data_IF_570127527908
#
_entry.id   IF_570127527908
#
_cell.length_a   1.000
_cell.length_b   1.000
_cell.length_c   1.000
_cell.angle_alpha   90.00
_cell.angle_beta   90.00
_cell.angle_gamma   90.00
#
_symmetry.space_group_name_H-M   'P 1'
#
loop_
_entity.id
_entity.type
_entity.pdbx_description
1 polymer ?
#
# COMPACT_ATOMS: atom_id res chain seq x y z
N UNK A 1 -9.40 4.99 8.07
CA UNK A 1 -10.12 6.44 8.88
C UNK A 1 -9.81 7.44 8.10
N UNK A 2 -8.50 7.83 7.82
CA UNK A 2 -8.01 9.30 7.05
C UNK A 2 -8.51 9.39 5.34
N UNK A 3 -9.19 8.14 4.72
CA UNK A 3 -9.45 8.41 3.38
C UNK A 3 -11.24 8.60 3.59
N UNK A 4 -11.52 8.35 4.85
CA UNK A 4 -12.90 8.78 5.10
C UNK A 4 -13.28 10.17 5.57
N UNK A 5 -12.43 10.76 6.60
CA UNK A 5 -12.24 12.10 6.79
C UNK A 5 -12.17 13.20 5.66
N UNK A 6 -11.10 12.52 4.56
CA UNK A 6 -10.96 13.35 3.72
C UNK A 6 -11.81 13.53 2.81
N UNK A 7 -12.63 12.26 2.16
CA UNK A 7 -13.49 12.58 1.70
C UNK A 7 -15.08 13.11 2.54
N UNK A 8 -15.18 13.48 3.73
CA UNK A 8 -15.95 14.26 3.99
C UNK A 8 -15.70 15.66 3.93
N UNK A 9 -14.20 16.38 4.26
CA UNK A 9 -13.67 17.39 3.90
C UNK A 9 -13.83 17.74 2.90
N UNK A 10 -13.63 16.79 1.54
CA UNK A 10 -13.87 17.10 0.32
C UNK A 10 -15.52 17.41 -0.10
N UNK A 11 -16.03 16.78 0.41
CA UNK A 11 -17.77 16.82 -0.03
C UNK A 11 -18.00 17.97 1.12
N UNK A 12 -17.57 17.94 1.84
CA UNK A 12 -18.14 19.43 3.08
C UNK A 12 -17.63 20.87 2.68
N UNK A 13 -16.68 20.76 1.63
CA UNK A 13 -16.21 22.26 0.88
C UNK A 13 -16.66 22.31 -0.36
N UNK A 14 -16.65 21.32 -0.81
CA UNK A 14 -17.69 21.66 -2.41
C UNK A 14 -18.99 21.59 -2.25
N UNK A 15 -20.11 21.25 -1.62
CA UNK A 15 -21.03 21.30 -1.38
C UNK A 15 -21.62 22.25 -0.43
N UNK A 16 -20.57 22.37 1.04
CA UNK A 16 -21.16 23.56 1.58
C UNK A 16 -20.63 25.48 1.08
N UNK A 17 -19.42 25.29 0.15
CA UNK A 17 -19.24 26.08 -0.29
C UNK A 17 -20.29 26.38 -1.32
N UNK A 18 -20.77 25.47 -2.19
CA UNK A 18 -21.82 25.78 -3.26
C UNK A 18 -23.41 26.50 -2.20
N UNK A 19 -23.53 26.21 -1.28
CA UNK A 19 -24.31 26.51 -0.49
C UNK A 19 -24.44 27.63 -0.02
N UNK A 20 -23.00 28.20 0.38
CA UNK A 20 -23.01 29.89 0.87
C UNK A 20 -23.15 30.17 -0.20
N UNK A 21 -23.09 30.16 -1.21
CA UNK A 21 -23.22 31.04 -2.26
C UNK A 21 -24.92 31.12 -2.58
N UNK A 22 -25.54 30.38 -2.02
CA UNK A 22 -27.20 30.16 -2.57
C UNK A 22 -27.25 29.10 -3.46
N UNK A 23 -25.95 28.59 -3.65
CA UNK A 23 -26.92 27.36 -4.56
C UNK A 23 -27.88 26.45 -4.12
N UNK A 24 -28.44 25.73 -5.14
CA UNK A 24 -29.52 24.36 -4.78
C UNK A 24 -28.93 23.26 -5.66
N UNK A 25 -28.65 22.00 -4.29
CA UNK A 25 -28.11 21.31 -4.42
C UNK A 25 -28.88 20.19 -5.53
N UNK A 26 -30.22 20.27 -5.49
CA UNK A 26 -30.83 19.93 -6.58
C UNK A 26 -30.66 19.76 -7.75
N UNK A 27 -29.89 21.14 -7.87
CA UNK A 27 -29.72 21.18 -9.65
C UNK A 27 -27.96 20.76 -9.99
N UNK A 28 -27.34 19.86 -9.11
CA UNK A 28 -26.46 19.24 -9.04
C UNK A 28 -26.68 17.78 -8.90
N UNK A 29 -27.66 17.31 -8.85
CA UNK A 29 -27.93 15.85 -8.89
C UNK A 29 -28.77 15.22 -10.01
N UNK A 30 -27.46 14.74 -10.96
CA UNK A 30 -27.80 14.85 -12.12
C UNK A 30 -27.90 12.96 -12.74
N UNK A 31 -28.96 12.01 -12.50
CA UNK A 31 -28.63 10.75 -12.74
C UNK A 31 -27.78 10.17 -14.39
N UNK A 32 -28.35 10.70 -15.36
CA UNK A 32 -27.91 10.51 -16.24
C UNK A 32 -26.30 10.98 -16.00
N UNK A 33 -26.03 12.17 -15.77
CA UNK A 33 -24.14 12.24 -16.17
C UNK A 33 -23.72 11.05 -14.80
N UNK A 34 -24.28 10.94 -13.98
CA UNK A 34 -23.66 9.87 -13.21
C UNK A 34 -23.45 8.71 -13.78
N UNK A 35 -24.41 8.43 -14.72
CA UNK A 35 -24.59 6.98 -15.37
C UNK A 35 -23.76 7.15 -16.64
N UNK A 36 -23.33 8.71 -17.83
CA UNK A 36 -22.46 8.45 -18.64
C UNK A 36 -21.12 8.95 -17.99
N UNK A 37 -20.32 9.15 -16.94
CA UNK A 37 -19.24 9.15 -16.34
C UNK A 37 -18.64 8.05 -15.71
N UNK A 38 -19.67 7.57 -14.59
CA UNK A 38 -19.27 6.29 -14.03
C UNK A 38 -19.32 4.61 -14.70
N UNK A 39 -20.38 4.66 -15.91
CA UNK A 39 -20.81 4.10 -16.89
C UNK A 39 -19.09 4.14 -18.11
N UNK A 40 -18.92 5.33 -18.57
CA UNK A 40 -17.87 5.38 -19.38
C UNK A 40 -16.33 4.67 -18.50
N UNK A 41 -16.32 5.38 -18.03
CA UNK A 41 -15.14 5.21 -16.63
C UNK A 41 -14.85 3.51 -16.18
N UNK A 42 -16.11 3.21 -16.15
CA UNK A 42 -15.83 1.38 -15.66
C UNK A 42 -15.68 0.74 -16.87
N UNK A 43 -16.08 1.29 -17.82
CA UNK A 43 -16.10 0.65 -18.93
C UNK A 43 -14.69 0.74 -19.95
N UNK A 44 -14.32 2.18 -19.96
CA UNK A 44 -12.45 2.35 -19.86
C UNK A 44 -11.34 1.42 -18.57
N UNK A 45 -12.35 1.18 -17.95
CA UNK A 45 -11.25 0.28 -16.62
C UNK A 45 -11.44 -0.97 -17.34
N UNK A 46 -12.24 -1.62 -17.67
CA UNK A 46 -12.70 -2.68 -18.04
C UNK A 46 -11.51 -3.11 -19.32
N UNK A 47 -11.72 -2.30 -20.67
CA UNK A 47 -11.31 -2.39 -21.75
C UNK A 47 -9.39 -2.48 -21.79
N UNK A 48 -9.04 -1.39 -21.04
CA UNK A 48 -7.58 -1.29 -20.16
C UNK A 48 -7.08 -2.21 -19.72
N UNK A 49 -7.53 -3.15 -18.79
CA UNK A 49 -6.94 -3.85 -18.05
C UNK A 49 -7.57 -5.06 -17.98
N UNK A 50 -6.24 -6.19 -18.25
CA UNK A 50 -6.40 -7.62 -17.83
C UNK A 50 -7.29 -8.35 -16.85
N UNK A 51 -7.90 -9.58 -16.86
CA UNK A 51 -8.73 -9.82 -15.78
C UNK A 51 -7.95 -10.31 -14.50
N UNK A 52 -6.54 -10.34 -14.64
CA UNK A 52 -5.57 -10.14 -13.11
C UNK A 52 -5.55 -9.21 -12.53
N UNK A 53 -5.41 -7.81 -13.48
CA UNK A 53 -5.23 -6.38 -12.91
C UNK A 53 -6.53 -5.84 -12.26
N UNK A 54 -7.80 -6.41 -13.01
CA UNK A 54 -8.98 -6.33 -12.64
C UNK A 54 -9.51 -6.72 -10.83
N UNK A 55 -8.64 -8.09 -10.87
CA UNK A 55 -8.82 -8.78 -10.02
C UNK A 55 -8.00 -8.70 -8.43
N UNK A 56 -6.74 -7.85 -9.11
CA UNK A 56 -5.55 -7.18 -8.14
C UNK A 56 -6.32 -5.55 -7.55
N UNK A 57 -6.94 -4.85 -8.55
CA UNK A 57 -7.59 -3.99 -8.26
C UNK A 57 -8.63 -3.84 -7.46
N UNK A 58 -9.51 -4.42 -7.49
CA UNK A 58 -10.61 -5.18 -6.94
C UNK A 58 -10.20 -5.64 -4.94
N UNK A 59 -9.26 -6.37 -5.11
CA UNK A 59 -8.67 -6.92 -4.01
C UNK A 59 -7.82 -5.72 -2.91
N UNK A 60 -7.19 -4.84 -4.02
CA UNK A 60 -6.85 -3.79 -3.48
C UNK A 60 -7.59 -2.50 -2.60
N UNK A 61 -8.55 -2.20 -3.10
CA UNK A 61 -9.08 -0.98 -2.78
C UNK A 61 -10.08 -1.57 -1.55
N UNK A 62 -10.28 -2.53 -0.84
CA UNK A 62 -11.05 -2.59 0.72
C UNK A 62 -9.19 -2.59 1.65
N UNK A 63 -8.25 -2.72 1.17
CA UNK A 63 -6.80 -2.70 2.19
C UNK A 63 -7.09 -1.25 2.49
N UNK A 64 -6.98 -0.22 1.40
CA UNK A 64 -6.56 1.10 1.71
C UNK A 64 -8.13 2.17 2.45
N UNK A 65 -9.01 1.34 3.09
CA UNK A 65 -9.64 1.95 4.23
C UNK A 65 -8.80 1.01 5.84
N UNK A 66 -8.28 0.51 6.03
CA UNK A 66 -7.22 -0.26 6.78
C UNK A 66 -6.23 0.17 7.12
N UNK A 67 -5.56 1.07 8.06
CA UNK A 67 -4.48 1.40 8.33
C UNK A 67 -3.37 0.57 7.76
N UNK A 68 -2.45 1.21 7.63
CA UNK A 68 -1.27 0.30 7.17
C UNK A 68 -0.44 -0.32 8.20
N UNK A 69 -0.25 -1.49 7.75
CA UNK A 69 -0.03 -2.83 8.86
C UNK A 69 1.90 -2.05 9.63
N UNK A 70 2.26 -1.80 8.13
CA UNK A 70 4.13 -1.19 8.43
C UNK A 70 3.79 0.06 9.13
N UNK A 71 4.96 -0.34 9.99
CA UNK A 71 4.91 1.49 11.27
C UNK A 71 6.53 0.85 12.23
N UNK A 72 6.68 1.73 13.24
CA UNK A 72 8.21 1.95 13.43
C UNK A 72 7.66 -0.03 14.35
N UNK A 73 6.94 -0.15 14.91
CA UNK A 73 6.79 -1.38 15.93
C UNK A 73 7.64 -2.46 15.31
N UNK A 74 6.56 -2.76 14.03
CA UNK A 74 6.96 -3.64 12.29
C UNK A 74 8.69 -3.85 12.81
N UNK A 75 8.82 -2.33 11.91
CA UNK A 75 10.44 -2.67 12.18
C UNK A 75 11.08 -3.02 12.89
N UNK A 76 10.60 -2.40 14.12
CA UNK A 76 10.90 -3.17 15.13
C UNK A 76 11.38 -4.41 15.63
N UNK A 77 10.42 -4.95 15.60
CA UNK A 77 9.97 -6.77 15.53
C UNK A 77 10.54 -6.79 14.36
N UNK A 78 10.94 -7.03 13.08
CA UNK A 78 11.69 -7.58 12.05
C UNK A 78 13.61 -7.54 12.34
N UNK A 79 13.84 -6.10 12.46
CA UNK A 79 14.87 -5.89 13.00
C UNK A 79 15.48 -7.30 13.98
N UNK A 80 14.58 -7.28 15.21
CA UNK A 80 14.83 -8.36 16.33
C UNK A 80 14.54 -9.58 15.71
N UNK A 81 13.84 -10.23 14.78
CA UNK A 81 13.35 -11.31 14.70
C UNK A 81 14.84 -11.63 13.47
N UNK A 82 15.53 -10.74 12.95
CA UNK A 82 16.51 -11.05 11.78
C UNK A 82 18.20 -11.23 12.73
N UNK A 83 18.20 -10.21 13.69
CA UNK A 83 18.86 -10.59 15.16
C UNK A 83 18.84 -11.96 15.47
N UNK A 84 18.44 -12.40 15.91
CA UNK A 84 18.21 -13.55 16.54
C UNK A 84 18.43 -14.64 15.66
N UNK A 85 17.94 -14.83 14.49
CA UNK A 85 18.12 -15.16 13.17
C UNK A 85 19.87 -15.81 13.06
N UNK A 86 20.12 -14.28 12.72
CA UNK A 86 21.76 -14.46 11.88
C UNK A 86 22.46 -14.76 13.63
N UNK A 87 22.27 -14.06 15.41
CA UNK A 87 23.04 -14.82 16.06
C UNK A 87 23.00 -16.05 16.60
N UNK A 88 22.21 -16.78 15.63
CA UNK A 88 21.54 -18.36 15.79
C UNK A 88 22.74 -19.27 15.02
N UNK A 89 22.49 -18.45 13.70
CA UNK A 89 23.37 -18.94 13.02
C UNK A 89 24.99 -18.88 13.19
N UNK A 90 25.05 -17.65 13.41
CA UNK A 90 26.44 -17.54 14.36
C UNK A 90 27.24 -18.18 15.25
N UNK A 91 26.34 -18.28 16.15
CA UNK A 91 26.25 -19.48 17.26
C UNK A 91 26.99 -20.84 17.39
N UNK A 92 26.04 -21.31 16.26
CA UNK A 92 25.75 -22.92 16.24
C UNK A 92 25.41 -23.61 14.58
N UNK A 93 25.85 -22.35 13.56
CA UNK A 93 26.80 -23.04 12.39
C UNK A 93 24.70 -22.40 11.14
N UNK A 94 25.07 -22.35 10.31
CA UNK A 94 24.18 -21.65 9.33
C UNK A 94 22.76 -23.20 9.14
N UNK A 95 23.25 -24.14 9.49
CA UNK A 95 22.47 -25.84 9.62
C UNK A 95 21.14 -25.48 11.10
N UNK A 96 21.66 -24.76 11.69
CA UNK A 96 20.91 -24.59 13.10
C UNK A 96 19.71 -24.00 11.91
N UNK A 97 19.52 -22.73 11.38
CA UNK A 97 18.15 -22.56 11.05
C UNK A 97 17.57 -22.80 10.73
N UNK A 98 17.57 -24.56 9.90
CA UNK A 98 16.98 -25.31 8.72
C UNK A 98 15.37 -25.39 9.98
N UNK A 99 15.38 -26.08 10.92
CA UNK A 99 14.08 -25.85 11.26
C UNK A 99 13.05 -24.49 11.63
N UNK A 100 14.09 -23.53 11.99
CA UNK A 100 13.09 -22.38 11.69
C UNK A 100 12.72 -21.82 9.99
N UNK A 101 13.26 -22.28 9.36
CA UNK A 101 13.24 -21.65 7.76
C UNK A 101 12.08 -22.97 7.10
N UNK A 102 12.08 -24.39 7.58
CA UNK A 102 10.79 -24.93 7.30
C UNK A 102 9.75 -25.06 7.79
N UNK A 103 9.46 -25.13 9.01
CA UNK A 103 8.18 -24.80 10.11
C UNK A 103 8.35 -23.53 10.39
N UNK A 104 8.21 -22.11 9.74
CA UNK A 104 8.07 -20.52 10.74
C UNK A 104 7.36 -20.67 12.20
N UNK A 105 6.08 -21.55 11.87
CA UNK A 105 4.73 -21.43 12.74
C UNK A 105 5.30 -22.34 13.91
N UNK A 106 5.94 -22.94 13.61
CA UNK A 106 6.47 -23.94 15.20
C UNK A 106 7.91 -23.70 15.78
N UNK A 107 8.54 -22.29 14.91
CA UNK A 107 10.07 -21.89 15.42
C UNK A 107 9.39 -20.87 16.74
N UNK A 108 10.45 -21.20 17.91
CA UNK A 108 10.65 -20.60 18.81
C UNK A 108 11.11 -19.02 18.69
N UNK A 109 11.80 -19.03 17.50
CA UNK A 109 12.35 -17.40 17.42
C UNK A 109 10.59 -17.10 16.71
N UNK A 110 10.47 -17.33 15.33
CA UNK A 110 9.23 -17.06 15.14
C UNK A 110 7.74 -16.37 15.71
N UNK A 111 7.69 -17.17 16.12
CA UNK A 111 6.32 -17.12 17.55
C UNK A 111 6.75 -15.89 18.85
N UNK A 112 7.79 -15.81 18.89
CA UNK A 112 8.11 -13.93 19.60
C UNK A 112 7.12 -12.92 18.35
N UNK A 113 7.07 -13.35 17.42
CA UNK A 113 6.91 -11.86 16.52
C UNK A 113 5.50 -12.15 15.85
N UNK A 114 4.36 -12.53 16.35
CA UNK A 114 3.26 -13.03 15.36
C UNK A 114 2.94 -11.62 14.40
N UNK A 115 3.25 -10.88 14.69
CA UNK A 115 3.18 -9.68 13.71
C UNK A 115 3.80 -9.61 11.84
N UNK A 116 5.08 -10.40 12.62
CA UNK A 116 5.29 -10.62 10.95
C UNK A 116 5.46 -12.12 10.31
N UNK A 117 4.67 -13.18 11.52
CA UNK A 117 4.37 -14.51 11.27
C UNK A 117 2.87 -14.05 10.12
N UNK A 118 1.77 -13.25 10.41
CA UNK A 118 0.99 -12.36 9.79
C UNK A 118 1.18 -12.00 8.42
N UNK A 119 2.24 -12.02 8.07
CA UNK A 119 2.44 -11.08 6.77
C UNK A 119 3.49 -12.15 5.92
N UNK A 120 2.68 -13.21 5.55
CA UNK A 120 3.33 -14.18 4.45
C UNK A 120 4.49 -13.49 3.71
N UNK A 121 3.78 -12.24 2.67
CA UNK A 121 5.17 -11.81 2.24
C UNK A 121 6.81 -11.76 2.73
N UNK A 122 6.48 -11.54 3.93
CA UNK A 122 7.81 -11.56 4.68
C UNK A 122 8.38 -13.06 5.30
N UNK A 123 7.36 -13.44 5.26
CA UNK A 123 7.91 -14.69 5.89
C UNK A 123 8.94 -15.54 4.85
N UNK A 124 7.77 -15.57 3.74
CA UNK A 124 8.30 -16.14 2.66
C UNK A 124 9.42 -15.61 2.10
N UNK A 125 9.55 -14.03 2.11
CA UNK A 125 10.76 -14.03 1.81
C UNK A 125 12.11 -14.10 2.60
N UNK A 126 11.88 -13.83 4.18
CA UNK A 126 12.78 -14.25 5.13
C UNK A 126 13.56 -15.87 4.73
N UNK A 127 12.28 -16.76 4.88
CA UNK A 127 13.21 -18.25 5.03
C UNK A 127 13.22 -18.56 3.68
N UNK A 128 13.30 -18.59 2.17
CA UNK A 128 13.33 -18.47 0.99
C UNK A 128 14.72 -18.65 1.21
N UNK A 129 15.23 -17.06 1.07
CA UNK A 129 16.56 -16.76 1.07
C UNK A 129 17.76 -17.13 2.43
N UNK A 130 17.08 -17.31 3.28
CA UNK A 130 17.54 -18.22 4.41
C UNK A 130 17.61 -19.82 3.71
N UNK A 131 16.68 -20.35 3.65
CA UNK A 131 17.18 -21.52 2.93
C UNK A 131 18.09 -21.68 1.68
N UNK A 132 18.13 -20.44 0.64
CA UNK A 132 19.18 -20.36 -0.02
C UNK A 132 20.80 -20.11 0.51
N UNK A 133 20.64 -19.16 1.41
CA UNK A 133 21.98 -19.09 2.18
C UNK A 133 22.24 -20.54 3.36
N UNK A 134 21.48 -21.16 3.77
CA UNK A 134 22.36 -22.46 4.21
C UNK A 134 22.31 -23.41 3.35
N UNK A 135 21.44 -23.69 2.36
CA UNK A 135 22.58 -24.36 1.01
C UNK A 135 23.76 -24.42 0.62
N UNK A 136 24.19 -23.12 0.72
CA UNK A 136 25.61 -22.53 0.73
C UNK A 136 26.05 -22.95 -1.00
N UNK A 137 25.34 -22.52 -2.00
CA UNK A 137 25.46 -23.04 -3.20
C UNK A 137 25.62 -21.85 -4.11
N UNK A 138 25.12 -20.85 -3.68
CA UNK A 138 24.88 -19.31 -4.08
C UNK A 138 26.55 -18.48 -3.53
N UNK A 139 26.86 -17.60 -3.92
CA UNK A 139 27.45 -16.27 -3.34
C UNK A 139 27.11 -15.31 -3.23
N UNK A 140 26.96 -14.27 -2.24
CA UNK A 140 26.61 -13.15 -1.77
C UNK A 140 25.97 -12.28 -3.00
N UNK A 141 26.53 -12.33 -4.02
CA UNK A 141 26.23 -11.26 -5.19
C UNK A 141 25.27 -12.09 -6.36
N UNK A 142 25.11 -13.38 -6.35
CA UNK A 142 24.09 -13.60 -6.92
C UNK A 142 22.67 -13.96 -6.25
N UNK A 143 22.89 -14.03 -4.73
CA UNK A 143 21.59 -13.75 -3.90
C UNK A 143 21.50 -12.49 -4.04
N UNK A 144 22.15 -11.24 -3.91
CA UNK A 144 21.69 -10.03 -4.00
C UNK A 144 20.82 -9.61 -5.10
N UNK A 145 21.57 -10.18 -6.59
CA UNK A 145 21.26 -10.05 -7.48
C UNK A 145 19.13 -10.84 -7.66
N UNK A 146 19.44 -11.63 -7.15
CA UNK A 146 18.07 -12.56 -6.95
C UNK A 146 17.01 -11.65 -5.85
N UNK A 147 17.19 -11.39 -4.98
CA UNK A 147 16.22 -10.57 -4.01
C UNK A 147 16.28 -8.98 -5.00
N UNK A 148 17.30 -8.75 -5.45
CA UNK A 148 16.69 -7.38 -6.56
C UNK A 148 15.61 -7.71 -7.19
N UNK A 149 15.54 -8.94 -7.95
CA UNK A 149 14.79 -9.27 -9.35
C UNK A 149 13.35 -9.38 -8.64
N UNK A 150 13.54 -10.55 -7.39
CA UNK A 150 12.13 -10.23 -6.60
C UNK A 150 11.61 -9.24 -5.86
N UNK A 151 12.13 -8.14 -5.57
CA UNK A 151 11.65 -7.10 -5.08
C UNK A 151 10.88 -5.88 -6.60
N UNK A 152 11.84 -5.71 -7.39
CA UNK A 152 11.12 -5.01 -8.30
C UNK A 152 10.13 -5.73 -9.17
N UNK A 153 10.08 -7.16 -9.00
CA UNK A 153 8.69 -7.63 -9.41
C UNK A 153 7.88 -7.55 -8.33
N UNK A 154 8.10 -7.42 -7.47
CA UNK A 154 6.73 -7.09 -6.20
C UNK A 154 6.54 -5.63 -5.91
N UNK A 155 6.95 -4.64 -7.05
CA UNK A 155 7.06 -3.12 -6.87
C UNK A 155 6.11 -3.63 -8.29
N UNK A 156 6.52 -3.97 -9.06
CA UNK A 156 5.65 -3.79 -10.79
C UNK A 156 4.50 -4.66 -10.10
N UNK A 157 4.34 -5.33 -9.70
CA UNK A 157 2.75 -6.19 -9.34
C UNK A 157 2.18 -5.25 -8.55
N UNK A 158 2.48 -4.36 -7.36
CA UNK A 158 1.82 -3.85 -6.45
C UNK A 158 1.28 -2.31 -7.38
N UNK A 159 1.97 -2.00 -8.57
CA UNK A 159 1.82 -0.53 -9.43
C UNK A 159 0.82 -0.96 -10.12
N UNK A 160 0.21 -1.89 -10.63
CA UNK A 160 -0.51 -2.90 -11.35
C UNK A 160 -2.32 -2.06 -10.82
N UNK A 161 -2.43 -2.15 -9.41
CA UNK A 161 -3.71 -1.75 -9.20
C UNK A 161 -3.89 0.08 -9.05
N UNK A 162 -2.36 0.42 -8.45
CA UNK A 162 -2.59 2.09 -8.34
C UNK A 162 -2.41 2.47 -9.90
N UNK A 163 -2.07 2.22 -10.68
CA UNK A 163 -1.95 2.59 -12.08
C UNK A 163 -3.45 2.20 -13.13
N UNK A 164 -4.08 1.22 -12.63
CA UNK A 164 -5.24 1.22 -13.20
C UNK A 164 -6.61 1.91 -12.27
N UNK A 165 -6.29 2.33 -11.07
CA UNK A 165 -6.62 3.35 -10.61
C UNK A 165 -6.51 4.36 -11.34
N UNK A 166 -5.42 5.07 -11.85
CA UNK A 166 -4.75 6.37 -11.90
C UNK A 166 -5.41 6.29 -13.33
N UNK A 167 -5.66 5.26 -14.07
CA UNK A 167 -6.04 5.74 -15.69
C UNK A 167 -7.37 6.17 -15.57
N UNK A 168 -8.47 5.54 -14.45
CA UNK A 168 -10.13 5.80 -14.32
C UNK A 168 -10.00 7.22 -13.98
N UNK A 169 -8.96 7.41 -12.83
CA UNK A 169 -8.92 9.14 -12.34
C UNK A 169 -8.56 10.02 -13.70
N UNK A 170 -7.44 9.49 -14.10
CA UNK A 170 -7.21 10.71 -15.40
C UNK A 170 -8.52 10.46 -16.79
N UNK A 171 -9.64 9.67 -16.85
CA UNK A 171 -10.37 9.04 -18.19
C UNK A 171 -11.77 10.35 -17.80
N UNK A 172 -11.62 10.17 -15.85
CA UNK A 172 -13.58 10.76 -15.41
C UNK A 172 -13.57 12.35 -15.74
N UNK A 173 -12.70 12.86 -15.59
CA UNK A 173 -12.55 14.79 -16.16
C UNK A 173 -13.04 14.34 -17.74
N UNK A 174 -12.32 13.86 -18.72
CA UNK A 174 -12.65 13.52 -20.28
C UNK A 174 -14.14 13.32 -20.49
N UNK A 175 -14.33 11.96 -19.83
CA UNK A 175 -16.52 11.60 -19.75
C UNK A 175 -17.12 12.68 -18.91
N UNK A 176 -16.35 13.72 -18.37
CA UNK A 176 -17.54 14.89 -17.84
C UNK A 176 -17.44 15.73 -19.25
N UNK A 177 -16.58 16.19 -19.39
CA UNK A 177 -16.76 16.95 -21.19
C UNK A 177 -17.62 15.99 -22.20
N UNK A 178 -17.20 15.25 -22.35
CA UNK A 178 -18.59 13.99 -23.47
C UNK A 178 -19.85 14.35 -22.92
N UNK A 179 -19.96 14.28 -21.62
CA UNK A 179 -21.56 14.16 -21.02
C UNK A 179 -21.96 15.52 -20.73
N UNK A 180 -21.29 16.60 -20.89
CA UNK A 180 -21.24 18.03 -20.88
C UNK A 180 -21.87 18.53 -22.79
N UNK A 181 -20.72 18.07 -23.63
CA UNK A 181 -21.29 18.31 -24.97
C UNK A 181 -22.58 17.88 -25.28
N UNK A 182 -22.49 16.72 -24.80
CA UNK A 182 -24.20 15.86 -24.96
C UNK A 182 -25.12 16.51 -24.25
N UNK A 183 -25.22 17.36 -23.53
CA UNK A 183 -26.29 18.11 -22.86
C UNK A 183 -26.40 19.13 -23.27
N UNK A 184 -24.99 20.07 -23.91
CA UNK A 184 -25.15 20.94 -24.99
C UNK A 184 -26.04 21.06 -26.59
N UNK A 185 -25.98 19.97 -26.43
CA UNK A 185 -26.41 19.31 -27.99
C UNK A 185 -27.80 19.16 -27.93
N UNK A 186 -28.37 18.20 -26.52
CA UNK A 186 -29.69 18.23 -26.45
C UNK A 186 -30.23 19.97 -26.38
N UNK A 187 -29.49 20.83 -25.53
CA UNK A 187 -29.97 22.05 -25.13
C UNK A 187 -30.33 23.19 -27.11
N UNK A 188 -29.38 22.65 -27.61
CA UNK A 188 -29.50 23.31 -28.69
C UNK A 188 -30.84 22.72 -29.87
N UNK A 189 -30.97 21.03 -29.92
CA UNK A 189 -31.93 20.42 -30.16
C UNK A 189 -33.30 21.05 -29.73
N UNK A 190 -33.54 21.90 -28.36
CA UNK A 190 -34.21 22.21 -28.02
C UNK A 190 -34.55 23.72 -28.04
N UNK A 191 -34.21 24.48 -28.86
CA UNK A 191 -33.90 26.30 -28.93
C UNK A 191 -35.04 26.52 -29.24
N UNK A 192 -36.33 26.22 -29.31
CA UNK A 192 -37.38 26.61 -29.98
C UNK A 192 -38.35 26.81 -28.23
N UNK A 193 -37.54 25.89 -27.11
CA UNK A 193 -38.05 26.38 -26.04
C UNK A 193 -38.01 27.61 -25.55
N UNK A 194 -38.71 27.83 -24.24
CA UNK A 194 -38.46 29.36 -23.51
C UNK A 194 -37.28 29.21 -23.15
N UNK A 195 -36.62 30.99 -23.05
CA UNK A 195 -35.41 30.88 -22.76
C UNK A 195 -35.02 30.31 -21.37
N UNK A 196 -35.79 30.06 -20.73
CA UNK A 196 -35.67 29.62 -19.23
C UNK A 196 -35.45 27.92 -18.73
N UNK A 197 -36.16 27.23 -19.97
CA UNK A 197 -35.76 25.51 -20.09
C UNK A 197 -34.44 26.10 -20.53
N UNK A 198 -34.14 26.59 -21.49
CA UNK A 198 -33.01 26.51 -22.42
C UNK A 198 -31.49 27.31 -21.34
N UNK A 199 -32.19 27.79 -20.71
CA UNK A 199 -31.35 27.84 -18.99
C UNK A 199 -30.55 26.83 -18.63
N UNK A 200 -31.65 26.02 -18.17
CA UNK A 200 -31.59 24.98 -17.37
C UNK A 200 -31.00 23.45 -18.02
N UNK A 201 -31.36 23.57 -19.34
CA UNK A 201 -30.78 22.95 -19.60
C UNK A 201 -29.36 22.88 -19.67
N UNK A 202 -28.52 24.11 -20.40
CA UNK A 202 -27.48 24.18 -20.12
C UNK A 202 -26.80 24.04 -19.01
N UNK A 203 -27.24 24.90 -17.87
CA UNK A 203 -26.83 24.20 -16.49
C UNK A 203 -26.58 23.09 -16.00
N UNK A 204 -27.49 22.40 -16.90
CA UNK A 204 -27.71 20.68 -16.39
C UNK A 204 -26.31 20.46 -17.13
N UNK A 205 -26.04 20.59 -18.51
CA UNK A 205 -25.13 20.03 -18.94
C UNK A 205 -23.47 20.19 -18.53
N UNK A 206 -23.57 21.59 -17.53
CA UNK A 206 -22.28 22.56 -16.89
C UNK A 206 -21.89 20.99 -15.62
N UNK A 207 -23.34 20.26 -15.32
CA UNK A 207 -22.77 19.40 -14.05
C UNK A 207 -22.20 18.40 -14.75
N UNK A 208 -21.79 17.71 -15.97
CA UNK A 208 -21.20 16.64 -15.94
C UNK A 208 -19.81 16.82 -16.11
N UNK A 209 -19.34 18.02 -16.52
CA UNK A 209 -17.82 18.24 -16.32
C UNK A 209 -17.75 18.44 -14.79
N UNK A 210 -18.26 19.46 -14.17
CA UNK A 210 -18.13 18.98 -12.66
C UNK A 210 -18.08 17.78 -11.96
N UNK A 211 -18.94 16.89 -11.96
CA UNK A 211 -18.79 15.43 -11.83
C UNK A 211 -17.74 14.73 -12.21
N UNK A 212 -17.55 15.04 -13.67
CA UNK A 212 -16.03 14.32 -13.90
C UNK A 212 -14.32 14.58 -13.16
N UNK A 213 -14.59 15.88 -12.73
CA UNK A 213 -13.66 16.77 -12.01
C UNK A 213 -13.62 16.37 -10.17
N UNK A 214 -14.15 16.25 -10.14
CA UNK A 214 -15.05 15.93 -8.73
C UNK A 214 -14.04 14.32 -8.40
N UNK A 215 -15.13 13.40 -9.18
CA UNK A 215 -15.19 12.09 -9.21
C UNK A 215 -13.24 12.08 -9.11
N UNK A 216 -12.84 12.30 -9.87
CA UNK A 216 -11.29 11.86 -10.52
C UNK A 216 -10.49 12.43 -9.47
N UNK A 217 -10.49 13.97 -9.26
CA UNK A 217 -9.21 14.11 -8.31
C UNK A 217 -9.71 14.21 -7.03
N UNK A 218 -11.06 14.18 -6.43
CA UNK A 218 -11.75 14.64 -4.90
C UNK A 218 -11.70 12.58 -4.69
N UNK A 219 -11.65 12.06 -5.65
CA UNK A 219 -11.94 10.69 -4.93
C UNK A 219 -11.24 9.38 -5.59
N UNK A 220 -10.51 9.45 -7.12
CA UNK A 220 -10.30 8.21 -7.62
C UNK A 220 -8.55 8.23 -7.43
N UNK A 221 -8.49 9.58 -8.31
CA UNK A 221 -6.89 9.92 -8.13
C UNK A 221 -5.77 9.79 -6.05
N UNK A 222 -6.53 9.91 -5.49
CA UNK A 222 -5.78 9.94 -4.62
C UNK A 222 -6.28 8.64 -3.53
N UNK A 223 -7.06 7.54 -4.26
CA UNK A 223 -6.65 6.22 -3.72
C UNK A 223 -5.49 5.37 -4.91
N UNK A 224 -5.23 6.14 -5.93
CA UNK A 224 -4.22 5.49 -6.55
C UNK A 224 -2.88 6.04 -5.49
N UNK A 225 -2.72 6.80 -5.52
CA UNK A 225 -1.58 7.75 -4.40
C UNK A 225 -2.15 6.86 -3.81
N UNK A 226 -2.72 6.73 -2.64
CA UNK A 226 -2.41 5.90 -1.33
C UNK A 226 -2.12 4.66 -1.63
N UNK A 227 -2.29 3.66 -2.90
CA UNK A 227 -1.84 2.33 -3.26
C UNK A 227 -0.14 2.54 -3.53
N UNK A 228 0.09 3.75 -3.72
CA UNK A 228 1.63 3.63 -3.87
C UNK A 228 2.62 3.63 -3.20
N UNK A 229 1.91 4.59 -2.31
CA UNK A 229 2.44 4.54 -0.65
C UNK A 229 2.83 3.44 -0.13
N UNK A 230 1.69 2.65 0.07
CA UNK A 230 1.11 1.79 0.81
C UNK A 230 2.06 0.33 0.26
N UNK A 231 2.13 0.47 -1.25
CA UNK A 231 3.20 -0.51 -2.03
C UNK A 231 4.80 -0.57 -1.21
N UNK A 232 5.28 0.88 -1.09
CA UNK A 232 6.21 1.64 -1.01
C UNK A 232 6.72 1.44 0.33
N UNK A 233 5.93 1.17 1.41
CA UNK A 233 6.27 0.61 2.45
C UNK A 233 6.69 -0.84 2.72
N UNK A 234 6.11 -1.73 1.55
CA UNK A 234 6.53 -3.26 1.46
C UNK A 234 7.74 -3.33 1.21
N UNK A 235 8.05 -2.66 -0.17
CA UNK A 235 9.06 -2.84 -0.63
C UNK A 235 10.24 -2.45 -0.04
N UNK A 236 10.53 -1.13 1.32
CA UNK A 236 11.35 -0.84 2.32
C UNK A 236 11.74 -2.31 3.24
N UNK A 237 10.62 -2.82 3.72
CA UNK A 237 10.68 -4.30 4.59
C UNK A 237 11.47 -5.22 3.77
N UNK A 238 11.41 -5.17 2.38
CA UNK A 238 12.07 -6.60 1.76
C UNK A 238 13.25 -5.92 1.37
N UNK A 239 14.23 -4.51 1.44
CA UNK A 239 15.10 -3.65 1.62
C UNK A 239 15.51 -4.12 2.69
N UNK A 240 14.89 -3.93 3.51
CA UNK A 240 15.71 -3.94 4.74
C UNK A 240 15.98 -5.39 5.23
N UNK A 241 15.26 -6.53 4.79
CA UNK A 241 15.74 -7.86 4.79
C UNK A 241 16.84 -8.08 4.41
N UNK A 242 17.07 -7.76 2.74
CA UNK A 242 17.86 -7.78 1.58
C UNK A 242 19.12 -7.74 2.32
N UNK A 243 19.22 -6.25 3.00
CA UNK A 243 20.52 -5.66 3.38
C UNK A 243 21.26 -6.49 4.70
N UNK A 244 20.11 -6.57 5.31
CA UNK A 244 20.53 -7.52 6.60
C UNK A 244 20.99 -8.66 6.27
N UNK A 245 20.73 -9.40 5.46
CA UNK A 245 20.93 -10.97 5.30
C UNK A 245 22.39 -10.57 4.47
N UNK A 246 22.55 -9.84 3.29
CA UNK A 246 23.91 -9.54 2.36
C UNK A 246 24.97 -8.95 3.14
N UNK A 247 24.84 -7.90 3.93
CA UNK A 247 25.47 -7.77 5.19
C UNK A 247 26.08 -8.86 6.19
N UNK A 248 25.12 -9.86 6.53
CA UNK A 248 25.96 -10.69 7.42
C UNK A 248 26.66 -12.11 6.65
N UNK A 249 26.07 -12.26 5.22
CA UNK A 249 26.88 -13.01 4.31
C UNK A 249 28.37 -12.46 4.09
N UNK A 250 28.52 -11.18 4.16
CA UNK A 250 29.72 -10.21 3.85
C UNK A 250 30.02 -10.52 5.54
N UNK A 251 29.96 -11.76 6.29
CA UNK A 251 30.55 -11.61 7.83
C UNK A 251 30.34 -10.85 8.90
N UNK A 252 29.49 -9.27 8.72
CA UNK A 252 29.36 -8.57 9.77
C UNK A 252 28.62 -9.33 10.83
N UNK A 253 29.01 -8.95 12.24
CA UNK A 253 28.11 -9.61 13.11
C UNK A 253 26.79 -9.18 12.82
N UNK A 254 26.19 -9.80 13.84
CA UNK A 254 24.38 -9.20 14.17
C UNK A 254 24.00 -8.42 13.80
N UNK A 255 24.40 -7.59 15.06
CA UNK A 255 24.23 -5.96 15.59
C UNK A 255 24.60 -5.15 14.36
N UNK A 256 25.67 -5.37 13.40
CA UNK A 256 25.94 -4.66 12.24
C UNK A 256 24.92 -4.79 11.31
N UNK A 257 24.45 -5.79 10.92
CA UNK A 257 24.17 -6.32 9.93
C UNK A 257 22.91 -5.86 10.10
N UNK A 258 22.12 -5.98 11.01
CA UNK A 258 20.41 -5.27 11.68
C UNK A 258 20.80 -3.99 11.70
N UNK A 259 22.17 -3.13 11.67
CA UNK A 259 21.95 -1.56 11.46
C UNK A 259 22.25 -0.81 10.31
N UNK A 260 22.57 -2.15 9.59
CA UNK A 260 22.57 -1.53 7.89
C UNK A 260 21.17 -1.87 7.43
N UNK A 261 20.26 -2.48 7.96
CA UNK A 261 18.75 -2.97 7.55
C UNK A 261 17.97 -1.47 8.09
N UNK A 262 18.62 -0.90 9.23
CA UNK A 262 17.91 -0.09 10.04
C UNK A 262 17.90 1.34 9.32
N UNK A 263 19.12 1.36 8.14
CA UNK A 263 19.65 2.80 7.61
C UNK A 263 18.97 2.76 6.57
N UNK A 264 18.16 1.78 5.79
CA UNK A 264 17.41 1.50 4.60
C UNK A 264 15.78 2.11 4.79
N UNK A 265 15.51 2.24 6.04
CA UNK A 265 14.31 2.19 6.27
C UNK A 265 13.87 4.47 6.30
N UNK A 266 12.75 4.85 6.16
CA UNK A 266 12.43 5.97 5.96
C UNK A 266 12.69 6.36 7.70
N UNK A 267 12.92 7.43 7.27
CA UNK A 267 13.36 8.50 8.56
C UNK A 267 12.56 8.46 9.36
N UNK A 268 11.43 8.89 9.26
CA UNK A 268 9.61 8.46 10.08
C UNK A 268 9.61 7.43 10.97
N UNK A 269 9.89 6.27 10.72
CA UNK A 269 9.72 5.04 10.65
C UNK A 269 10.80 4.56 10.94
N UNK A 270 12.02 5.24 10.74
CA UNK A 270 13.25 4.08 11.95
C UNK A 270 13.62 4.49 13.09
N UNK A 271 13.50 3.23 13.79
CA UNK A 271 13.71 3.83 15.38
C UNK A 271 15.40 4.30 15.49
N UNK A 272 15.55 4.84 16.50
CA UNK A 272 17.08 4.96 16.76
C UNK A 272 18.44 4.31 16.58
N UNK A 273 19.24 3.95 17.34
CA UNK A 273 20.13 3.47 17.56
C UNK A 273 19.66 2.75 18.86
N UNK A 274 19.69 3.42 19.59
CA UNK A 274 19.75 3.26 21.25
C UNK A 274 18.24 2.14 21.71
N UNK A 275 17.32 2.92 21.15
CA UNK A 275 15.80 2.05 20.67
C UNK A 275 15.65 0.42 20.56
N UNK A 276 16.50 0.34 18.85
CA UNK A 276 16.49 -0.72 18.50
C UNK A 276 17.59 -1.99 19.21
N UNK A 277 19.02 -1.12 20.07
CA UNK A 277 19.94 -2.05 20.89
C UNK A 277 18.81 -2.05 21.99
N UNK A 278 18.23 -1.82 22.85
CA UNK A 278 17.39 -2.04 23.72
C UNK A 278 16.50 -2.94 24.04
N UNK A 279 15.67 -2.71 22.36
CA UNK A 279 14.39 -3.78 22.09
C UNK A 279 15.18 -5.18 21.95
N UNK A 280 16.57 -5.00 21.00
CA UNK A 280 17.28 -6.32 20.65
C UNK A 280 17.54 -7.44 22.47
N UNK A 281 18.11 -6.12 23.00
CA UNK A 281 18.19 -6.59 24.18
C UNK A 281 17.33 -7.28 25.05
N UNK A 282 15.95 -6.75 25.43
CA UNK A 282 15.06 -7.12 26.31
C UNK A 282 14.64 -8.28 25.54
N UNK A 283 14.18 -8.89 23.88
CA UNK A 283 14.25 -9.67 23.89
C UNK A 283 15.09 -11.21 23.65
N UNK A 284 16.26 -10.29 24.41
CA UNK A 284 17.41 -11.52 24.56
C UNK A 284 17.77 -12.20 25.80
N UNK A 285 16.76 -11.19 26.89
CA UNK A 285 16.78 -11.92 28.10
C UNK A 285 15.72 -12.81 28.03
N UNK A 286 16.05 -14.21 28.83
CA UNK A 286 15.14 -15.38 29.08
C UNK A 286 14.03 -14.78 30.25
N UNK A 287 12.36 -14.78 29.72
CA UNK A 287 11.38 -14.41 30.38
C UNK A 287 11.88 -14.72 32.24
N UNK A 288 11.78 -13.45 33.21
CA UNK A 288 12.02 -13.90 34.28
C UNK A 288 11.53 -14.95 34.80
N UNK A 289 11.68 -16.42 35.50
CA UNK A 289 11.15 -17.37 36.09
C UNK A 289 10.57 -17.07 37.05
N UNK A 290 9.35 -17.12 37.22
CA UNK A 290 8.40 -17.02 38.22
C UNK A 290 9.06 -18.07 39.10
N UNK A 291 10.05 -16.88 40.57
CA UNK A 291 10.17 -17.85 41.47
C UNK A 291 9.23 -17.94 42.84
N UNK A 292 9.01 -19.58 42.64
CA UNK A 292 8.15 -19.79 43.48
C UNK A 292 8.49 -19.65 44.93
N UNK A 293 8.64 -18.62 45.39
CA UNK A 293 9.01 -18.43 46.78
C UNK A 293 7.65 -17.55 47.38
N UNK A 294 6.03 -17.85 47.52
CA UNK A 294 5.08 -17.35 48.47
C UNK A 294 4.21 -18.85 48.72
N UNK A 295 4.52 -19.87 49.13
CA UNK A 295 3.29 -21.11 49.58
C UNK A 295 3.48 -20.79 51.43
#
# INVERSE_FOLDING_TARGET
>A
MLVILGYIVVLGAVFGGYIIVGGHLGALYQPAEFLIIGGAGIGAFIVGNNGKAIKATMKALPKLMRRSKYNKVLYMDLMALLYRLLAKSRQQGMLSLERDIESPLESEIFSNYPRILADKILVEFITDYLRLIVSGNMNAFEIEALMDEEIETHEQECEIPAGSLAMVGDSLPAFGIVAAVMGVVHALASADRPAAELGALIAHAMVGTFLGILLAYGFISPLATLLRQQSAETTKMMQCIKVTLLSSLNGYAPQIAVEFGRKTLYTTERPSFIELEEHVRRVKAPAPQATEEDA
#
